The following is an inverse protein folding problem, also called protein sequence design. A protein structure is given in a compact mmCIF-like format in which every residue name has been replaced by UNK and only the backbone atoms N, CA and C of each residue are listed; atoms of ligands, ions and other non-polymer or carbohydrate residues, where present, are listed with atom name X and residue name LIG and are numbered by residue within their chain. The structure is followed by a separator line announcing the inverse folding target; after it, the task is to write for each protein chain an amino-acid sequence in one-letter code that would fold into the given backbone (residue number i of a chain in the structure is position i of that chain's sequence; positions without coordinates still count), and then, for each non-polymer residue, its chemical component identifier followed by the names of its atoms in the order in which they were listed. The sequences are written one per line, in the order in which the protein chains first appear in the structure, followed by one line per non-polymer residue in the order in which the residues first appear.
data_IF_125020915256
#
_entry.id   IF_125020915256
#
_cell.length_a   1.000
_cell.length_b   1.000
_cell.length_c   1.000
_cell.angle_alpha   90.00
_cell.angle_beta   90.00
_cell.angle_gamma   90.00
#
_symmetry.space_group_name_H-M   'P 1'
#
loop_
_entity.id
_entity.type
_entity.pdbx_description
1 polymer ?
#
# COMPACT_ATOMS: atom_id res chain seq x y z
N UNK A 1 21.05 -36.18 -10.36
CA UNK A 1 20.45 -35.79 -8.93
C UNK A 1 20.13 -33.94 -8.99
N UNK A 2 19.46 -33.71 -9.22
CA UNK A 2 19.32 -32.54 -9.29
C UNK A 2 18.92 -31.73 -7.98
N UNK A 3 19.73 -30.65 -7.40
CA UNK A 3 19.44 -30.25 -6.21
C UNK A 3 18.04 -29.50 -5.96
N UNK A 4 17.42 -30.20 -4.48
CA UNK A 4 16.35 -29.40 -4.46
C UNK A 4 16.20 -27.97 -3.91
N UNK A 5 15.32 -27.40 -4.82
CA UNK A 5 14.72 -25.96 -4.73
C UNK A 5 15.56 -25.60 -3.58
N UNK A 6 16.19 -24.42 -2.80
CA UNK A 6 16.60 -24.46 -1.47
C UNK A 6 15.58 -22.98 -1.66
N UNK A 7 14.51 -22.81 -0.69
CA UNK A 7 13.76 -21.55 -0.67
C UNK A 7 14.75 -20.29 0.20
N UNK A 8 14.57 -19.42 -0.83
CA UNK A 8 15.26 -17.75 -0.14
C UNK A 8 14.28 -17.22 0.51
N UNK A 9 14.64 -16.99 1.47
CA UNK A 9 13.51 -16.05 2.28
C UNK A 9 12.60 -14.64 1.55
N UNK A 10 13.36 -14.51 0.84
CA UNK A 10 13.00 -12.85 -0.66
C UNK A 10 11.78 -14.19 -0.98
N UNK A 11 11.66 -15.21 -1.72
CA UNK A 11 10.90 -15.55 -2.36
C UNK A 11 9.68 -15.50 -1.47
N UNK A 12 9.25 -16.06 0.21
CA UNK A 12 8.27 -16.28 0.66
C UNK A 12 7.95 -14.94 0.86
N UNK A 13 8.94 -13.48 1.55
CA UNK A 13 8.29 -12.39 1.41
C UNK A 13 7.44 -11.88 0.19
N UNK A 14 8.00 -12.33 -1.21
CA UNK A 14 7.44 -11.99 -2.53
C UNK A 14 5.67 -12.60 -2.23
N UNK A 15 6.35 -13.64 -1.88
CA UNK A 15 4.57 -14.36 -2.22
C UNK A 15 3.93 -13.88 -1.05
N UNK A 16 4.09 -13.67 0.01
CA UNK A 16 3.57 -13.24 1.17
C UNK A 16 3.04 -11.46 0.94
N UNK A 17 3.51 -10.90 0.20
CA UNK A 17 3.16 -9.93 0.01
C UNK A 17 1.66 -10.15 -1.56
N UNK A 18 2.29 -10.88 -2.63
CA UNK A 18 1.15 -11.22 -3.60
C UNK A 18 0.07 -11.57 -2.80
N UNK A 19 -0.03 -12.42 -1.79
CA UNK A 19 -0.99 -12.90 -1.14
C UNK A 19 -1.94 -12.18 -0.01
N UNK A 20 -1.25 -10.76 0.61
CA UNK A 20 -1.79 -9.81 1.33
C UNK A 20 -2.89 -9.58 1.29
N UNK A 21 -3.80 -10.20 2.02
CA UNK A 21 -5.36 -9.17 2.13
C UNK A 21 -5.66 -7.90 2.17
N UNK A 22 -4.88 -7.19 3.04
CA UNK A 22 -4.88 -5.65 3.58
C UNK A 22 -3.26 -5.40 3.04
N UNK A 23 -2.75 -4.41 2.76
CA UNK A 23 -1.65 -3.35 3.16
C UNK A 23 -1.85 -2.01 3.42
N UNK A 24 -1.36 -1.52 4.56
CA UNK A 24 -1.24 -0.59 4.68
C UNK A 24 0.00 0.08 4.44
N UNK A 25 0.09 1.52 3.81
CA UNK A 25 1.46 2.11 3.63
C UNK A 25 1.20 3.44 4.30
N UNK A 26 2.16 3.97 5.09
CA UNK A 26 2.37 5.49 5.77
C UNK A 26 3.54 6.10 4.90
N UNK A 27 2.65 7.07 4.77
CA UNK A 27 3.56 8.34 4.18
C UNK A 27 3.28 9.41 4.81
N UNK A 28 4.76 10.01 4.87
CA UNK A 28 5.14 11.11 6.06
C UNK A 28 5.77 12.73 5.33
N UNK A 29 5.11 13.68 5.75
CA UNK A 29 5.35 15.11 5.03
C UNK A 29 5.15 16.18 6.07
N UNK A 30 5.80 17.59 6.04
CA UNK A 30 5.98 18.74 6.63
C UNK A 30 4.07 19.49 5.43
N UNK A 31 4.03 18.72 4.88
CA UNK A 31 2.50 18.68 4.22
C UNK A 31 1.32 18.58 3.54
N UNK A 32 0.62 18.87 3.69
CA UNK A 32 -1.01 18.23 2.84
C UNK A 32 -0.56 18.07 1.26
N UNK A 33 -0.62 16.51 1.41
CA UNK A 33 0.05 16.54 -0.48
C UNK A 33 -1.44 16.26 -1.48
N UNK A 34 -1.66 17.56 -1.66
CA UNK A 34 -2.70 18.00 -2.74
C UNK A 34 -2.58 17.22 -4.06
N UNK A 35 -1.70 17.31 -4.74
CA UNK A 35 -1.26 16.73 -5.91
C UNK A 35 -1.71 14.75 -5.90
N UNK A 36 -1.05 14.22 -4.69
CA UNK A 36 -1.41 12.83 -4.89
C UNK A 36 -2.56 12.38 -4.19
N UNK A 37 -3.19 13.54 -3.57
CA UNK A 37 -4.82 12.96 -3.10
C UNK A 37 -5.73 13.06 -4.65
N UNK A 38 -5.68 14.09 -5.05
CA UNK A 38 -6.27 14.23 -6.16
C UNK A 38 -6.30 13.11 -7.24
N UNK A 39 -4.75 13.13 -7.50
CA UNK A 39 -4.14 11.62 -8.42
C UNK A 39 -5.21 10.11 -7.76
N UNK A 40 -5.46 10.50 -6.63
CA UNK A 40 -5.87 9.46 -6.31
C UNK A 40 -7.16 9.17 -6.15
N UNK A 41 -7.63 10.19 -6.05
CA UNK A 41 -9.20 10.34 -6.04
C UNK A 41 -9.92 10.16 -7.46
N UNK A 42 -9.13 10.77 -8.46
CA UNK A 42 -9.24 10.67 -9.95
C UNK A 42 -9.36 9.30 -10.54
N UNK A 43 -8.14 8.82 -9.96
CA UNK A 43 -7.88 7.23 -10.59
C UNK A 43 -8.21 6.25 -10.19
N UNK A 44 -8.06 6.12 -8.69
CA UNK A 44 -8.60 4.66 -8.39
C UNK A 44 -10.26 5.18 -7.70
N UNK A 45 -10.72 6.23 -7.47
CA UNK A 45 -12.22 6.60 -6.49
C UNK A 45 -12.14 6.37 -5.06
N UNK A 46 -11.21 6.82 -4.75
CA UNK A 46 -10.57 6.51 -3.45
C UNK A 46 -11.66 7.29 -2.30
N UNK A 47 -11.90 6.53 -1.32
CA UNK A 47 -12.50 7.47 -0.47
C UNK A 47 -11.33 8.21 0.89
N UNK A 48 -11.58 9.58 1.13
CA UNK A 48 -10.53 10.04 2.17
C UNK A 48 -11.12 10.56 3.52
N UNK A 49 -10.45 10.02 3.79
CA UNK A 49 -11.32 10.28 5.82
C UNK A 49 -10.06 11.34 6.02
N UNK A 50 -10.37 11.93 7.66
CA UNK A 50 -9.34 13.10 8.32
C UNK A 50 -9.90 13.03 9.78
N UNK A 51 -9.87 11.33 10.50
CA UNK A 51 -9.80 11.14 12.01
C UNK A 51 -9.18 12.05 12.64
N UNK A 52 -8.24 12.46 12.45
CA UNK A 52 -7.12 13.27 13.16
C UNK A 52 -6.16 14.73 12.61
N UNK A 53 -6.05 15.75 13.14
CA UNK A 53 -5.54 16.79 12.48
C UNK A 53 -4.52 16.53 11.90
N UNK A 54 -4.29 16.22 10.32
CA UNK A 54 -2.63 15.76 9.70
C UNK A 54 -2.83 14.75 9.20
N UNK A 55 -3.56 13.74 10.10
CA UNK A 55 -3.43 12.06 9.24
C UNK A 55 -5.06 12.07 8.62
N UNK A 56 -4.32 11.53 7.16
CA UNK A 56 -4.85 11.28 6.26
C UNK A 56 -5.90 9.60 6.20
N UNK A 57 -6.29 9.11 5.95
CA UNK A 57 -6.82 7.71 5.93
C UNK A 57 -7.12 7.65 4.60
N UNK A 58 -6.38 6.60 3.73
CA UNK A 58 -7.42 6.47 2.07
C UNK A 58 -8.07 4.91 2.04
N UNK A 59 -9.57 4.88 1.77
CA UNK A 59 -9.68 3.63 1.35
C UNK A 59 -10.28 3.28 -0.12
N UNK A 60 -9.88 2.13 -0.59
CA UNK A 60 -10.74 1.53 -1.49
C UNK A 60 -9.83 1.55 -2.48
N UNK A 61 -8.15 1.37 -2.47
CA UNK A 61 -7.09 1.02 -3.28
C UNK A 61 -7.11 -0.55 -3.62
N UNK A 62 -8.05 -0.87 -4.96
CA UNK A 62 -7.88 -2.20 -5.45
C UNK A 62 -6.60 -2.25 -6.12
N UNK A 63 -5.64 -2.81 -5.65
CA UNK A 63 -4.46 -3.31 -6.65
C UNK A 63 -4.78 -4.56 -7.31
#
# INVERSE_FOLDING_TARGET
MEKPLQWHPAFQAVLQIEFAEEITITLVGNHYPRKLIAFLKTRYGVRVENPYPGIFYIEGLLF
#
